data_IF_294663169009
#
_entry.id   IF_294663169009
#
_cell.length_a   1.000
_cell.length_b   1.000
_cell.length_c   1.000
_cell.angle_alpha   90.00
_cell.angle_beta   90.00
_cell.angle_gamma   90.00
#
_symmetry.space_group_name_H-M   'P 1'
#
loop_
_entity.id
_entity.type
_entity.pdbx_description
1 polymer ?
#
# COMPACT_ATOMS: atom_id res chain seq x y z
N UNK A 1 9.02 -7.01 24.50
CA UNK A 1 9.59 -6.93 23.41
C UNK A 1 8.37 -6.96 22.36
N UNK A 2 7.86 -6.25 21.39
CA UNK A 2 6.88 -6.53 20.43
C UNK A 2 7.93 -6.12 18.59
N UNK A 3 6.64 -6.90 18.16
CA UNK A 3 7.04 -7.17 16.78
C UNK A 3 5.99 -5.91 15.84
N UNK A 4 6.87 -5.51 14.94
CA UNK A 4 6.45 -4.31 14.22
C UNK A 4 5.86 -5.06 13.45
N UNK A 5 4.37 -4.15 13.13
CA UNK A 5 3.24 -5.03 12.13
C UNK A 5 3.55 -4.54 10.97
N UNK A 6 4.26 -3.58 10.89
CA UNK A 6 4.57 -3.07 8.95
C UNK A 6 5.76 -4.11 8.66
N UNK A 7 6.72 -3.97 9.36
CA UNK A 7 8.16 -4.63 8.77
C UNK A 7 8.54 -5.92 9.94
N UNK A 8 7.83 -5.92 10.37
CA UNK A 8 8.26 -7.41 11.16
C UNK A 8 9.03 -7.98 12.05
N UNK A 9 9.95 -6.54 12.50
CA UNK A 9 11.35 -6.59 12.93
C UNK A 9 10.96 -6.14 14.63
N UNK A 10 11.76 -6.52 16.04
CA UNK A 10 11.34 -6.18 17.07
C UNK A 10 11.88 -5.67 17.02
N UNK A 11 11.30 -4.76 18.66
CA UNK A 11 11.40 -3.46 19.08
C UNK A 11 10.81 -3.75 20.37
N UNK A 12 11.83 -2.26 21.19
CA UNK A 12 11.46 -2.55 22.29
C UNK A 12 10.58 -0.74 22.76
N UNK A 13 9.58 -0.89 23.58
CA UNK A 13 8.81 0.33 23.90
C UNK A 13 9.11 1.17 25.26
N UNK A 14 9.60 2.41 24.08
CA UNK A 14 10.35 3.46 24.92
C UNK A 14 9.36 4.69 25.63
N UNK A 15 9.02 4.75 26.79
CA UNK A 15 8.00 5.93 27.40
C UNK A 15 6.75 4.67 27.77
N UNK A 16 5.70 5.44 27.18
CA UNK A 16 4.36 5.12 27.46
C UNK A 16 3.33 4.36 26.32
N UNK A 17 4.27 3.99 25.59
CA UNK A 17 4.19 3.57 24.54
C UNK A 17 3.66 1.99 24.33
N UNK A 18 3.02 1.27 25.64
CA UNK A 18 2.95 0.10 25.64
C UNK A 18 1.98 -0.05 24.94
N UNK A 19 1.20 -0.03 24.42
CA UNK A 19 -0.08 -0.03 22.94
C UNK A 19 0.28 -0.17 21.44
N UNK A 20 1.91 0.71 21.69
CA UNK A 20 2.53 0.49 19.86
C UNK A 20 2.40 -0.44 19.23
N UNK A 21 1.75 -0.11 17.94
CA UNK A 21 2.32 -1.43 17.00
C UNK A 21 3.25 -1.55 16.07
N UNK A 22 3.78 -0.76 15.79
CA UNK A 22 4.89 -0.10 15.05
C UNK A 22 6.13 0.07 15.63
N UNK A 23 7.26 -0.41 14.99
CA UNK A 23 8.65 0.10 15.49
C UNK A 23 8.61 1.61 15.09
N UNK A 24 9.64 2.16 15.77
CA UNK A 24 9.64 3.74 16.03
C UNK A 24 11.06 4.33 14.13
N UNK A 25 11.16 3.22 13.82
CA UNK A 25 11.57 3.75 12.07
C UNK A 25 10.55 3.75 11.40
N UNK A 26 9.31 2.83 11.22
CA UNK A 26 8.08 2.86 10.58
C UNK A 26 7.54 3.79 10.56
N UNK A 27 7.36 4.31 12.44
CA UNK A 27 6.30 5.00 13.07
C UNK A 27 7.16 5.87 13.93
N UNK A 28 7.86 6.70 13.36
CA UNK A 28 8.58 7.64 14.22
C UNK A 28 7.75 8.54 15.12
N UNK A 29 8.80 8.99 16.39
CA UNK A 29 7.83 9.84 17.19
C UNK A 29 7.91 11.51 16.48
N UNK A 30 6.71 11.94 17.01
CA UNK A 30 7.20 13.59 16.80
C UNK A 30 7.98 14.22 17.82
N UNK A 31 9.18 15.22 17.58
CA UNK A 31 9.86 15.71 18.52
C UNK A 31 10.12 17.22 18.04
N UNK A 32 11.07 17.91 18.25
CA UNK A 32 11.76 19.08 17.80
C UNK A 32 12.63 18.93 16.74
N UNK A 33 13.35 17.52 16.35
CA UNK A 33 13.63 17.33 14.90
C UNK A 33 12.84 17.18 13.70
N UNK A 34 11.44 16.45 14.10
CA UNK A 34 10.30 15.92 13.66
C UNK A 34 9.11 16.28 13.77
N UNK A 35 8.30 17.03 12.23
CA UNK A 35 7.18 17.44 12.31
C UNK A 35 5.81 16.17 12.20
N UNK A 36 4.67 16.40 13.14
CA UNK A 36 3.44 15.33 12.80
C UNK A 36 3.73 15.01 11.01
N UNK A 37 4.00 16.23 10.49
CA UNK A 37 3.46 15.73 8.82
C UNK A 37 4.65 14.76 8.62
N UNK A 38 6.67 14.83 8.56
CA UNK A 38 6.96 14.22 8.47
C UNK A 38 6.78 12.47 9.09
N UNK A 39 6.66 12.80 10.49
CA UNK A 39 6.42 11.50 10.89
C UNK A 39 4.97 10.65 10.13
N UNK A 40 4.43 11.22 9.81
CA UNK A 40 3.11 10.85 9.26
C UNK A 40 3.10 10.06 7.82
N UNK A 41 4.55 11.17 7.15
CA UNK A 41 4.97 10.75 5.41
C UNK A 41 5.71 9.67 5.89
N UNK A 42 6.83 9.09 6.66
CA UNK A 42 7.66 8.26 6.99
C UNK A 42 6.57 7.06 6.67
N UNK A 43 5.29 7.05 8.48
CA UNK A 43 4.65 5.89 8.34
C UNK A 43 3.92 5.57 7.40
N UNK A 44 3.45 6.15 6.61
CA UNK A 44 2.68 6.20 4.74
C UNK A 44 3.25 5.12 3.78
N UNK A 45 4.77 5.75 4.27
CA UNK A 45 6.16 5.41 3.00
C UNK A 45 6.25 3.36 3.57
N UNK A 46 6.56 3.05 4.84
CA UNK A 46 6.61 2.47 5.22
C UNK A 46 5.70 1.28 5.34
N UNK A 47 4.38 1.47 5.63
CA UNK A 47 3.17 0.79 5.32
C UNK A 47 2.93 0.01 3.47
N UNK A 48 3.24 1.67 3.18
CA UNK A 48 3.21 1.15 1.59
C UNK A 48 4.50 -0.04 0.57
N UNK A 49 5.37 0.46 1.28
CA UNK A 49 6.20 -0.64 1.11
C UNK A 49 6.20 -2.13 1.89
N UNK A 50 5.90 -2.33 2.99
CA UNK A 50 5.47 -3.58 3.34
C UNK A 50 4.20 -4.42 2.36
N UNK A 51 3.46 -3.35 1.98
CA UNK A 51 2.26 -3.92 0.99
C UNK A 51 2.82 -4.46 -0.49
N UNK A 52 3.90 -3.67 -0.94
CA UNK A 52 4.44 -3.84 -1.91
C UNK A 52 5.03 -4.98 -1.77
N UNK A 53 5.71 -5.33 -1.07
CA UNK A 53 6.49 -6.39 -0.68
C UNK A 53 5.67 -7.68 -1.05
N UNK A 54 4.42 -7.40 0.21
CA UNK A 54 3.49 -8.31 0.61
C UNK A 54 2.97 -9.14 -1.13
N UNK A 55 2.99 -8.21 -2.18
CA UNK A 55 2.54 -8.75 -3.35
C UNK A 55 3.61 -8.96 -4.07
N UNK A 56 4.33 -9.26 -3.54
CA UNK A 56 5.60 -9.09 -4.66
C UNK A 56 7.12 -8.14 -4.80
N UNK A 57 7.03 -7.12 -4.99
CA UNK A 57 7.50 -6.15 -4.86
C UNK A 57 8.00 -5.48 -5.91
N UNK A 58 7.17 -6.23 -6.73
CA UNK A 58 7.63 -6.02 -8.74
C UNK A 58 5.68 -5.75 -9.17
N UNK A 59 5.77 -5.01 -10.00
CA UNK A 59 4.80 -4.76 -11.18
C UNK A 59 4.49 -6.67 -11.71
N UNK A 60 3.42 -7.33 -11.40
CA UNK A 60 2.64 -8.46 -12.14
C UNK A 60 3.14 -8.59 -13.25
N UNK A 61 2.75 -8.06 -13.67
CA UNK A 61 2.41 -7.86 -15.67
C UNK A 61 4.09 -8.00 -16.07
N UNK A 62 4.84 -6.17 -16.30
CA UNK A 62 6.16 -6.19 -17.05
C UNK A 62 7.48 -6.59 -16.05
N UNK A 63 6.78 -7.00 -14.76
CA UNK A 63 8.24 -6.39 -13.83
C UNK A 63 8.42 -5.68 -13.33
N UNK A 64 8.17 -4.67 -13.78
CA UNK A 64 9.03 -3.34 -13.33
C UNK A 64 8.87 -3.27 -11.46
N UNK A 65 10.11 -2.61 -10.87
CA UNK A 65 10.89 -2.92 -9.70
C UNK A 65 11.68 -1.59 -9.23
N UNK A 66 11.94 -0.81 -9.74
CA UNK A 66 12.95 0.21 -9.92
C UNK A 66 12.35 1.77 -8.62
N UNK A 67 10.99 1.72 -8.91
CA UNK A 67 10.80 3.21 -7.60
C UNK A 67 9.45 2.14 -7.45
N UNK A 68 9.02 2.42 -6.07
CA UNK A 68 7.91 2.04 -5.33
C UNK A 68 7.17 2.71 -5.38
N UNK A 69 6.96 4.16 -5.56
CA UNK A 69 6.03 5.39 -6.17
C UNK A 69 5.08 4.77 -7.07
N UNK A 70 5.82 4.01 -8.43
CA UNK A 70 5.45 3.87 -9.69
C UNK A 70 4.50 2.67 -9.52
N UNK A 71 4.50 1.34 -8.15
CA UNK A 71 3.53 0.80 -8.12
C UNK A 71 2.76 1.21 -7.11
N UNK A 72 1.58 0.22 -7.99
CA UNK A 72 0.19 0.61 -7.46
C UNK A 72 -0.83 -0.55 -6.91
N UNK A 73 -1.87 -0.15 -6.58
CA UNK A 73 -2.64 -1.47 -6.76
C UNK A 73 -4.19 -1.59 -7.28
N UNK A 74 -4.05 -2.73 -8.27
CA UNK A 74 -5.21 -2.44 -8.99
C UNK A 74 -6.01 -3.68 -8.40
N UNK A 75 -7.45 -3.13 -8.07
CA UNK A 75 -8.70 -4.08 -7.74
C UNK A 75 -9.29 -4.99 -9.04
N UNK A 76 -8.85 -6.31 -8.84
CA UNK A 76 -9.43 -7.22 -9.61
C UNK A 76 -10.92 -7.45 -9.88
N UNK A 77 -11.35 -7.27 -8.81
CA UNK A 77 -13.34 -6.87 -8.79
C UNK A 77 -13.39 -5.71 -8.10
N UNK A 78 -13.84 -4.55 -8.95
CA UNK A 78 -14.33 -3.24 -8.57
C UNK A 78 -15.17 -3.09 -7.46
N UNK A 79 -16.50 -4.46 -7.53
CA UNK A 79 -17.51 -4.66 -6.62
C UNK A 79 -16.80 -5.09 -5.32
N UNK A 80 -16.38 -5.71 -5.01
CA UNK A 80 -15.76 -6.65 -3.61
C UNK A 80 -15.00 -5.34 -3.45
N UNK A 81 -14.53 -3.86 -3.77
CA UNK A 81 -13.74 -2.66 -3.18
C UNK A 81 -14.06 -2.17 -1.66
N UNK A 82 -13.69 -2.37 -0.61
CA UNK A 82 -13.91 -1.54 0.44
C UNK A 82 -13.20 -0.70 0.61
N UNK A 83 -12.10 -0.24 0.06
CA UNK A 83 -11.53 0.97 -0.02
C UNK A 83 -10.47 0.98 -0.58
N UNK A 84 -9.40 1.97 -0.97
CA UNK A 84 -8.19 1.95 -1.39
C UNK A 84 -7.02 1.62 -0.74
N UNK A 85 -6.38 0.81 -0.92
CA UNK A 85 -5.65 0.24 0.23
C UNK A 85 -4.15 1.62 0.26
N UNK A 86 -3.75 2.01 -0.62
CA UNK A 86 -2.92 3.38 -0.25
C UNK A 86 -3.82 4.76 0.28
N UNK A 87 -4.89 4.93 -0.01
CA UNK A 87 -5.56 6.09 0.66
C UNK A 87 -5.57 5.60 1.93
N UNK A 88 -5.87 4.78 2.64
CA UNK A 88 -6.75 4.56 3.56
C UNK A 88 -5.53 3.91 5.43
N UNK A 89 -3.81 4.49 5.11
CA UNK A 89 -3.33 4.15 5.58
C UNK A 89 -3.59 3.86 7.44
N UNK A 90 -4.74 4.56 7.93
CA UNK A 90 -5.25 4.45 9.21
C UNK A 90 -5.57 3.19 9.56
N UNK A 91 -6.11 2.44 8.84
CA UNK A 91 -6.74 1.01 8.81
C UNK A 91 -5.39 0.23 9.29
N UNK A 92 -5.88 -0.92 9.96
CA UNK A 92 -4.56 -1.78 10.70
C UNK A 92 -3.99 -2.70 9.75
N UNK A 93 -2.95 -3.27 9.62
CA UNK A 93 -2.29 -3.95 8.57
C UNK A 93 -2.77 -5.22 7.87
N UNK A 94 -3.53 -5.79 8.82
CA UNK A 94 -4.70 -7.02 8.88
C UNK A 94 -4.88 -6.27 7.73
N UNK A 95 -6.21 -5.07 8.10
CA UNK A 95 -7.37 -4.66 6.79
C UNK A 95 -6.65 -5.07 5.86
N UNK A 96 -5.59 -3.69 5.75
CA UNK A 96 -4.61 -3.49 4.38
C UNK A 96 -4.20 -4.96 4.18
N UNK A 97 -3.67 -5.57 4.86
CA UNK A 97 -3.47 -6.82 3.75
C UNK A 97 -4.72 -7.67 3.16
N UNK A 98 -5.77 -7.59 3.77
CA UNK A 98 -7.05 -8.33 3.40
C UNK A 98 -7.36 -7.85 2.06
N UNK A 99 -7.27 -5.81 2.10
CA UNK A 99 -8.02 -5.25 0.91
C UNK A 99 -6.47 -5.63 0.09
N UNK A 100 -5.62 -5.97 -0.19
CA UNK A 100 -4.67 -5.91 -0.67
C UNK A 100 -4.67 -7.15 -1.67
N UNK A 101 -4.89 -8.57 -0.90
CA UNK A 101 -5.62 -9.53 -1.54
C UNK A 101 -6.54 -9.23 -2.54
N UNK A 102 -7.65 -8.48 -2.97
CA UNK A 102 -8.19 -8.32 -3.73
C UNK A 102 -7.74 -7.91 -4.98
N UNK A 103 -6.67 -7.54 -5.11
CA UNK A 103 -5.75 -6.43 -6.02
C UNK A 103 -4.31 -7.04 -6.46
N UNK A 104 -4.12 -6.46 -7.77
CA UNK A 104 -2.91 -6.74 -8.35
C UNK A 104 -1.69 -6.06 -8.11
N UNK A 105 -0.61 -6.11 -7.69
CA UNK A 105 0.45 -5.09 -7.96
C UNK A 105 0.91 -4.97 -9.13
N UNK A 106 0.90 -3.75 -9.63
CA UNK A 106 0.82 -3.17 -11.34
C UNK A 106 1.76 -1.86 -10.74
N UNK A 107 2.61 -1.54 -12.28
CA UNK A 107 3.28 -0.07 -12.05
C UNK A 107 2.48 0.65 -12.88
N UNK A 108 2.78 1.97 -13.04
CA UNK A 108 1.73 2.72 -13.56
C UNK A 108 1.39 2.48 -14.97
N UNK A 109 2.22 2.49 -15.73
CA UNK A 109 2.12 2.21 -17.14
C UNK A 109 1.02 1.22 -17.15
N UNK A 110 1.48 0.24 -16.98
CA UNK A 110 0.53 -1.40 -16.66
C UNK A 110 -0.83 -1.16 -15.93
N UNK A 111 -1.18 -0.06 -15.10
CA UNK A 111 -2.01 0.21 -14.32
C UNK A 111 -2.71 1.24 -15.82
N UNK A 112 -2.33 1.99 -16.17
CA UNK A 112 -3.01 2.92 -17.65
C UNK A 112 -3.43 1.99 -18.13
N UNK A 113 -2.73 0.59 -18.71
CA UNK A 113 -3.06 0.03 -19.61
C UNK A 113 -4.25 -0.37 -19.68
N UNK A 114 -4.49 -1.18 -18.23
CA UNK A 114 -5.60 -1.78 -18.19
C UNK A 114 -6.76 -1.27 -17.81
N UNK A 115 -7.00 -0.11 -17.38
CA UNK A 115 -7.79 1.06 -17.51
C UNK A 115 -8.04 1.50 -18.68
N UNK A 116 -7.56 1.95 -19.34
CA UNK A 116 -7.35 1.71 -21.09
C UNK A 116 -8.33 0.54 -21.72
N UNK A 117 -7.92 -0.87 -21.51
CA UNK A 117 -8.40 -1.60 -21.94
C UNK A 117 -10.40 -1.75 -21.57
N UNK A 118 -10.18 -1.32 -19.99
CA UNK A 118 -11.59 -2.04 -19.65
C UNK A 118 -12.30 -0.78 -20.45
N UNK A 119 -11.98 0.49 -20.48
CA UNK A 119 -12.61 1.64 -21.26
C UNK A 119 -13.17 1.42 -22.35
N UNK A 120 -11.88 0.59 -23.65
CA UNK A 120 -12.40 0.38 -24.61
C UNK A 120 -13.29 -0.67 -24.51
N UNK A 121 -13.43 -1.41 -24.07
CA UNK A 121 -14.68 -2.75 -24.12
C UNK A 121 -15.74 -2.23 -23.98
N UNK A 122 -15.62 -1.14 -22.53
CA UNK A 122 -16.86 -0.97 -22.33
C UNK A 122 -18.06 -0.05 -23.67
N UNK A 123 -16.75 0.52 -24.01
CA UNK A 123 -17.03 1.53 -25.54
C UNK A 123 -17.64 0.53 -26.51
N UNK A 124 -16.87 -0.44 -26.76
CA UNK A 124 -16.68 -1.36 -28.34
C UNK A 124 -18.00 -2.28 -27.81
N UNK A 125 -18.79 -2.35 -26.42
CA UNK A 125 -19.94 -2.93 -26.69
C UNK A 125 -20.81 -2.77 -27.12
N UNK A 126 -21.31 -1.11 -26.58
CA UNK A 126 -22.43 -0.26 -27.48
C UNK A 126 -22.14 -0.31 -28.87
N UNK A 127 -21.31 -0.23 -29.66
CA UNK A 127 -21.02 -0.18 -31.19
C UNK A 127 -21.11 -1.16 -31.53
N UNK A 128 -22.27 -1.98 -32.33
CA UNK A 128 -22.58 -3.30 -32.92
C UNK A 128 -21.54 -3.08 -34.53
N UNK A 129 -20.72 -3.74 -34.76
CA UNK A 129 -19.94 -3.44 -35.78
C UNK A 129 -20.85 -4.62 -37.11
#
# INVERSE_FOLDING_TARGET
>A
MRYCEICGNPFEIMDKGWTRKYCYECAPHEDENMSHEQAVTIKRHAIKKALVEYKGGKCAICGYNKCMRALEFHHLDPSKKDFHPSKCLTKSMSRLREETDKCILVCSNCHAEIHDEIEKNKYNSDTPE
#
